data_IF_186073473847
#
_entry.id   IF_186073473847
#
_cell.length_a   1.000
_cell.length_b   1.000
_cell.length_c   1.000
_cell.angle_alpha   90.00
_cell.angle_beta   90.00
_cell.angle_gamma   90.00
#
_symmetry.space_group_name_H-M   'P 1'
#
loop_
_entity.id
_entity.type
_entity.pdbx_description
1 polymer ?
#
# COMPACT_ATOMS: atom_id res chain seq x y z
N UNK A 1 -66.85 33.71 27.98
CA UNK A 1 -66.77 33.30 26.24
C UNK A 1 -65.16 33.85 25.57
N UNK A 2 -64.36 33.24 25.99
CA UNK A 2 -63.14 33.68 25.23
C UNK A 2 -62.50 32.44 24.17
N UNK A 3 -62.47 32.91 23.16
CA UNK A 3 -61.76 32.04 21.70
C UNK A 3 -60.68 32.09 22.02
N UNK A 4 -60.12 30.26 21.97
CA UNK A 4 -58.79 30.19 21.42
C UNK A 4 -58.21 29.95 20.50
N UNK A 5 -57.49 30.59 20.20
CA UNK A 5 -57.06 30.45 18.85
C UNK A 5 -56.38 29.35 18.62
N UNK A 6 -55.60 28.04 17.83
CA UNK A 6 -54.19 27.34 18.18
C UNK A 6 -53.87 27.35 16.72
N UNK A 7 -52.71 28.15 16.80
CA UNK A 7 -51.81 28.21 15.77
C UNK A 7 -51.25 26.43 15.51
N UNK A 8 -51.15 26.00 14.37
CA UNK A 8 -50.95 24.99 13.81
C UNK A 8 -49.39 25.54 13.10
N UNK A 9 -48.16 25.35 13.58
CA UNK A 9 -46.85 25.41 12.82
C UNK A 9 -46.66 24.42 11.83
N UNK A 10 -46.53 24.31 10.30
CA UNK A 10 -46.67 23.25 9.88
C UNK A 10 -44.95 23.40 9.74
N UNK A 11 -44.11 22.85 10.35
CA UNK A 11 -42.55 22.45 9.62
C UNK A 11 -42.61 21.87 8.31
N UNK A 12 -41.65 22.05 7.81
CA UNK A 12 -41.40 22.11 6.28
C UNK A 12 -40.32 21.52 6.85
N UNK A 13 -39.55 19.80 6.62
CA UNK A 13 -38.65 19.12 6.74
C UNK A 13 -38.17 19.41 5.21
N UNK A 14 -37.65 20.61 5.18
CA UNK A 14 -36.24 20.77 4.05
C UNK A 14 -35.53 19.22 3.99
N UNK A 15 -35.51 18.09 2.92
CA UNK A 15 -35.07 16.87 2.99
C UNK A 15 -33.83 17.45 1.83
N UNK A 16 -32.93 18.40 3.03
CA UNK A 16 -31.48 18.38 1.75
C UNK A 16 -30.53 16.86 1.76
N UNK A 17 -31.04 16.18 0.32
CA UNK A 17 -30.56 15.54 -0.01
C UNK A 17 -28.70 15.95 0.37
N UNK A 18 -27.94 15.05 1.25
CA UNK A 18 -26.42 15.94 0.60
C UNK A 18 -25.98 14.36 0.37
N UNK A 19 -26.15 14.79 -1.10
CA UNK A 19 -25.42 14.33 -2.07
C UNK A 19 -24.01 13.81 -1.56
N UNK A 20 -23.57 12.56 -1.39
CA UNK A 20 -22.02 12.38 -0.93
C UNK A 20 -20.83 12.28 -2.22
N UNK A 21 -20.62 13.59 -1.90
CA UNK A 21 -19.11 13.58 -2.83
C UNK A 21 -19.03 12.49 -2.52
N UNK A 22 -18.26 11.62 -3.63
CA UNK A 22 -16.95 10.30 -3.60
C UNK A 22 -15.88 11.58 -3.27
N UNK A 23 -15.41 10.31 -1.93
CA UNK A 23 -14.18 11.29 -1.29
C UNK A 23 -13.19 11.96 -2.19
N UNK A 24 -12.60 12.81 -2.41
CA UNK A 24 -11.73 13.18 -3.16
C UNK A 24 -10.25 12.18 -2.97
N UNK A 25 -9.89 12.07 -4.50
CA UNK A 25 -8.25 11.39 -4.30
C UNK A 25 -7.25 12.11 -2.92
N UNK A 26 -7.01 11.53 -1.95
CA UNK A 26 -6.32 11.60 -0.74
C UNK A 26 -4.96 12.37 -1.20
N UNK A 27 -4.51 12.28 -2.15
CA UNK A 27 -3.35 12.79 -2.73
C UNK A 27 -3.63 14.37 -3.47
N UNK A 28 -5.12 14.69 -3.52
CA UNK A 28 -5.41 16.12 -4.14
C UNK A 28 -5.09 17.23 -2.76
N UNK A 29 -5.22 16.89 -1.63
CA UNK A 29 -4.80 17.84 -1.09
C UNK A 29 -2.77 18.54 -0.89
N UNK A 30 -1.92 18.17 -1.92
CA UNK A 30 -0.75 18.52 -2.30
C UNK A 30 -0.79 18.59 -3.61
N UNK A 31 -0.23 20.12 -3.44
CA UNK A 31 -0.21 21.13 -4.91
C UNK A 31 0.84 19.89 -5.94
N UNK A 32 1.99 20.06 -5.33
CA UNK A 32 3.29 18.99 -5.42
C UNK A 32 3.42 17.40 -5.58
N UNK A 33 2.68 17.04 -4.74
CA UNK A 33 2.41 15.34 -4.20
C UNK A 33 2.28 14.54 -5.35
N UNK A 34 1.85 13.51 -5.12
CA UNK A 34 1.52 12.58 -6.13
C UNK A 34 0.38 12.70 -6.93
N UNK A 35 0.06 12.11 -8.20
CA UNK A 35 -0.91 12.45 -8.81
C UNK A 35 -2.24 12.18 -8.44
N UNK A 36 -2.77 13.20 -8.14
CA UNK A 36 -4.32 12.69 -8.03
C UNK A 36 -5.41 12.74 -8.96
N UNK A 37 -4.48 12.20 -10.24
CA UNK A 37 -5.20 11.27 -11.53
C UNK A 37 -5.78 9.89 -11.48
N UNK A 38 -7.03 9.82 -11.39
CA UNK A 38 -7.95 8.57 -11.32
C UNK A 38 -6.68 7.21 -12.09
N UNK A 39 -6.33 7.57 -13.01
CA UNK A 39 -5.40 6.85 -13.77
C UNK A 39 -4.12 6.72 -13.13
N UNK A 40 -3.27 7.19 -12.12
CA UNK A 40 -2.31 7.04 -11.35
C UNK A 40 -2.77 6.65 -10.11
N UNK A 41 -1.70 5.22 -10.05
CA UNK A 41 -1.48 4.47 -8.50
C UNK A 41 -0.02 4.56 -8.40
N UNK A 42 0.59 5.08 -7.20
CA UNK A 42 2.17 4.67 -7.13
C UNK A 42 2.30 3.47 -6.74
N UNK A 43 3.25 3.01 -7.59
CA UNK A 43 4.26 1.77 -7.61
C UNK A 43 5.89 1.91 -7.82
N UNK A 44 6.42 2.12 -6.43
CA UNK A 44 7.26 2.96 -6.61
C UNK A 44 8.67 1.40 -6.03
N UNK A 45 9.85 2.01 -6.11
CA UNK A 45 10.88 0.88 -5.92
C UNK A 45 11.56 1.86 -5.02
N UNK A 46 12.44 0.90 -3.72
CA UNK A 46 13.23 1.49 -2.89
C UNK A 46 14.54 1.61 -3.29
N UNK A 47 14.80 2.87 -2.65
CA UNK A 47 16.68 3.68 -2.43
C UNK A 47 17.68 3.07 -3.65
N UNK A 48 17.11 3.08 -4.81
CA UNK A 48 17.52 2.60 -6.00
C UNK A 48 18.78 3.92 -6.94
N UNK A 49 19.33 3.14 -7.45
CA UNK A 49 20.23 3.89 -8.34
C UNK A 49 19.27 4.67 -9.56
N UNK A 50 19.54 5.91 -9.93
CA UNK A 50 18.49 6.61 -11.31
C UNK A 50 19.26 6.24 -12.28
N UNK A 51 20.29 6.00 -12.83
CA UNK A 51 20.76 4.83 -14.25
C UNK A 51 19.40 3.66 -14.45
N UNK A 52 18.93 3.07 -13.43
CA UNK A 52 18.36 2.14 -14.02
C UNK A 52 16.61 2.52 -13.83
N UNK A 53 16.57 4.14 -14.18
CA UNK A 53 15.25 4.28 -13.56
C UNK A 53 14.24 4.09 -15.38
N UNK A 54 14.98 4.06 -16.49
CA UNK A 54 14.19 3.67 -17.52
C UNK A 54 13.90 2.00 -17.62
N UNK A 55 14.68 1.29 -16.81
CA UNK A 55 14.54 -0.10 -16.72
C UNK A 55 13.33 -0.50 -15.41
N UNK A 56 12.86 0.22 -14.67
CA UNK A 56 12.11 0.07 -13.88
C UNK A 56 10.48 0.74 -14.43
N UNK A 57 10.99 2.04 -15.21
CA UNK A 57 9.34 2.64 -15.72
C UNK A 57 8.92 1.24 -16.46
N UNK A 58 9.72 0.74 -17.24
CA UNK A 58 9.61 -0.63 -18.44
C UNK A 58 8.80 -1.32 -17.81
N UNK A 59 8.70 -1.66 -16.14
CA UNK A 59 8.52 -2.75 -15.74
C UNK A 59 7.52 -2.08 -14.59
N UNK A 60 6.49 -1.07 -15.04
CA UNK A 60 5.57 -0.49 -14.77
C UNK A 60 5.68 0.38 -13.29
N UNK A 61 7.17 0.61 -12.80
CA UNK A 61 6.99 1.85 -11.85
C UNK A 61 7.52 2.99 -12.19
N UNK A 62 6.86 3.77 -11.37
CA UNK A 62 6.84 5.04 -11.46
C UNK A 62 7.05 5.96 -10.50
N UNK A 63 8.13 5.30 -9.44
CA UNK A 63 8.20 6.56 -8.38
C UNK A 63 9.35 5.98 -7.75
N UNK A 64 10.47 6.61 -6.91
CA UNK A 64 11.26 6.48 -6.42
C UNK A 64 10.74 6.26 -5.00
N UNK A 65 11.87 5.88 -3.84
CA UNK A 65 11.53 6.12 -2.70
C UNK A 65 12.99 6.30 -2.05
N UNK A 66 13.88 7.19 -1.51
CA UNK A 66 15.24 6.95 -1.14
C UNK A 66 15.73 7.10 -2.11
N UNK A 67 16.80 8.11 -2.33
CA UNK A 67 18.23 7.89 -2.95
C UNK A 67 19.19 8.09 -2.56
N UNK A 68 20.17 7.19 -2.50
CA UNK A 68 21.42 6.93 -1.65
C UNK A 68 22.18 8.21 -2.18
N UNK A 69 23.02 8.27 -0.25
CA UNK A 69 24.02 9.70 -0.84
C UNK A 69 23.19 10.90 -1.18
N UNK A 70 21.83 11.11 -1.86
CA UNK A 70 20.60 12.24 -2.32
C UNK A 70 19.97 12.54 -1.60
N UNK A 71 18.90 13.31 -2.57
CA UNK A 71 19.43 13.86 -3.61
C UNK A 71 20.24 14.81 -4.54
N UNK A 72 20.99 14.28 -5.74
CA UNK A 72 21.55 14.87 -6.73
C UNK A 72 21.49 15.62 -7.44
N UNK A 73 22.09 16.45 -8.33
CA UNK A 73 21.33 17.09 -9.58
C UNK A 73 21.64 16.18 -10.75
N UNK A 74 22.49 15.35 -10.49
CA UNK A 74 22.67 14.10 -11.81
C UNK A 74 21.42 13.03 -11.51
N UNK A 75 21.16 12.55 -10.23
CA UNK A 75 20.44 11.88 -9.82
C UNK A 75 19.24 12.60 -10.20
N UNK A 76 18.34 14.13 -9.98
CA UNK A 76 17.40 14.41 -10.09
C UNK A 76 17.05 14.47 -11.60
N UNK A 77 18.08 14.77 -12.59
CA UNK A 77 18.36 14.74 -13.88
C UNK A 77 18.31 13.40 -14.48
N UNK A 78 18.48 12.43 -13.94
CA UNK A 78 18.41 10.73 -14.46
C UNK A 78 17.20 10.41 -14.32
N UNK A 79 16.37 10.93 -13.38
CA UNK A 79 14.68 10.40 -13.21
C UNK A 79 14.15 11.27 -13.83
N UNK A 80 14.08 12.61 -14.15
CA UNK A 80 13.86 13.87 -14.58
C UNK A 80 13.14 13.08 -16.28
N UNK A 81 14.63 12.79 -16.66
CA UNK A 81 15.06 12.45 -18.51
C UNK A 81 14.75 10.86 -18.34
N UNK A 82 14.20 9.93 -17.27
CA UNK A 82 13.31 8.95 -17.46
C UNK A 82 11.75 8.81 -17.56
N UNK A 83 11.38 10.18 -16.96
CA UNK A 83 9.79 10.80 -16.67
C UNK A 83 9.40 9.52 -15.38
N UNK A 84 10.29 9.47 -14.12
CA UNK A 84 10.05 9.20 -12.95
C UNK A 84 9.71 9.85 -11.93
N UNK A 85 9.24 9.74 -11.15
CA UNK A 85 8.81 10.62 -9.76
C UNK A 85 9.72 9.92 -8.53
N UNK A 86 10.15 10.85 -7.93
CA UNK A 86 10.94 10.75 -5.88
C UNK A 86 9.95 11.68 -5.05
N UNK A 87 10.12 10.55 -3.77
CA UNK A 87 10.35 10.87 -2.86
C UNK A 87 11.45 10.60 -2.14
N UNK A 88 11.74 11.64 -1.93
CA UNK A 88 13.66 11.92 -1.41
C UNK A 88 13.61 12.83 0.20
N UNK A 89 14.70 12.57 0.55
CA UNK A 89 15.04 13.73 1.66
C UNK A 89 15.48 15.27 1.17
N UNK A 90 15.04 16.06 2.05
CA UNK A 90 14.80 17.51 1.80
C UNK A 90 16.21 17.77 2.20
N UNK A 91 17.08 17.85 1.31
CA UNK A 91 18.27 18.42 1.82
C UNK A 91 18.18 19.57 0.71
N UNK A 92 19.79 19.87 0.74
CA UNK A 92 19.75 21.50 0.21
C UNK A 92 19.39 21.22 -1.92
N UNK A 93 20.01 20.29 -1.84
CA UNK A 93 19.86 20.15 -3.68
C UNK A 93 18.39 19.74 -3.81
N UNK A 94 17.58 18.90 -3.16
CA UNK A 94 16.16 18.84 -3.70
C UNK A 94 15.59 20.13 -3.10
N UNK A 95 15.50 21.33 -2.75
CA UNK A 95 14.37 22.85 -1.86
C UNK A 95 14.95 23.44 -3.37
N UNK A 96 16.56 23.27 -3.78
CA UNK A 96 16.62 24.07 -5.21
C UNK A 96 15.74 23.74 -6.41
N UNK A 97 15.45 22.53 -6.07
CA UNK A 97 14.00 22.08 -7.26
C UNK A 97 12.90 21.77 -6.78
N UNK A 98 12.81 23.01 -6.21
CA UNK A 98 11.24 22.59 -5.69
C UNK A 98 10.08 22.71 -6.65
N UNK A 99 10.49 23.48 -7.58
CA UNK A 99 9.44 23.51 -8.45
C UNK A 99 9.48 22.42 -9.53
N UNK A 100 10.74 21.88 -9.69
CA UNK A 100 10.44 20.11 -10.24
C UNK A 100 9.66 19.13 -9.95
N UNK A 101 8.36 18.82 -10.90
CA UNK A 101 7.80 17.68 -10.73
C UNK A 101 8.13 16.67 -10.77
N UNK A 102 9.28 16.64 -10.71
CA UNK A 102 9.98 14.85 -10.59
C UNK A 102 9.87 14.85 -8.98
N UNK A 103 10.09 15.99 -8.08
CA UNK A 103 9.88 15.43 -6.80
C UNK A 103 8.39 15.45 -6.10
N UNK A 104 7.95 14.71 -6.11
CA UNK A 104 6.44 14.33 -5.05
C UNK A 104 6.20 14.53 -3.74
N UNK A 105 7.43 14.13 -2.77
CA UNK A 105 7.09 14.18 -1.85
C UNK A 105 8.59 14.14 -0.70
N UNK A 106 9.11 14.21 0.34
CA UNK A 106 9.42 14.39 1.28
C UNK A 106 9.78 13.13 2.26
N UNK A 107 10.89 12.80 2.41
CA UNK A 107 11.00 11.29 3.66
C UNK A 107 11.66 11.65 4.57
N UNK A 108 11.43 10.82 5.80
CA UNK A 108 12.14 11.19 7.47
C UNK A 108 13.44 9.47 6.89
N UNK A 109 14.48 9.50 7.55
CA UNK A 109 15.43 8.31 8.05
C UNK A 109 14.22 7.16 7.92
N UNK A 110 15.14 5.56 7.36
CA UNK A 110 14.21 4.80 6.88
C UNK A 110 14.41 3.87 8.60
N UNK A 111 13.16 3.60 9.26
CA UNK A 111 12.95 2.61 10.56
C UNK A 111 13.30 3.29 11.54
N UNK A 112 13.05 4.80 11.95
CA UNK A 112 13.38 5.15 13.26
C UNK A 112 12.92 4.17 14.39
N UNK A 113 11.98 3.10 14.08
CA UNK A 113 11.29 2.44 15.34
C UNK A 113 12.25 1.53 15.10
N UNK A 114 13.58 0.94 14.76
CA UNK A 114 14.06 -0.19 15.51
C UNK A 114 15.18 0.72 16.03
N UNK A 115 15.97 -0.41 16.84
CA UNK A 115 17.28 -0.24 17.23
C UNK A 115 18.24 0.67 16.63
N UNK A 116 18.63 2.05 16.93
CA UNK A 116 19.85 2.63 15.89
C UNK A 116 21.14 1.85 16.08
N UNK A 117 21.72 1.97 14.50
CA UNK A 117 23.42 1.71 14.95
C UNK A 117 24.10 3.15 15.79
N UNK A 118 24.62 2.45 17.10
CA UNK A 118 26.18 3.47 17.37
C UNK A 118 27.18 3.48 16.56
N UNK A 119 27.24 2.62 15.11
CA UNK A 119 28.35 2.48 14.78
C UNK A 119 29.33 1.65 14.49
N UNK A 120 30.23 0.99 13.98
CA UNK A 120 30.98 0.04 13.70
C UNK A 120 31.59 -0.33 14.81
N UNK A 121 31.07 -2.10 15.21
CA UNK A 121 31.23 -2.64 16.89
C UNK A 121 30.66 -2.25 17.74
N UNK A 122 30.07 -0.73 17.83
CA UNK A 122 29.43 -0.33 19.25
C UNK A 122 28.02 -0.78 19.38
N UNK A 123 27.50 -1.95 18.56
CA UNK A 123 26.01 -2.58 19.05
C UNK A 123 24.94 -1.36 18.61
N UNK A 124 23.96 -2.07 19.25
CA UNK A 124 22.33 -0.86 19.03
C UNK A 124 22.16 0.26 20.20
N UNK A 125 21.76 0.67 20.02
CA UNK A 125 21.09 2.16 20.97
C UNK A 125 19.59 1.57 20.56
N UNK A 126 18.90 2.28 21.78
CA UNK A 126 17.09 2.63 21.68
C UNK A 126 16.83 3.29 20.29
N UNK A 127 15.31 2.73 19.85
CA UNK A 127 14.83 3.54 18.53
C UNK A 127 14.67 5.01 19.01
N UNK A 128 14.36 5.76 17.45
CA UNK A 128 14.33 7.33 17.85
C UNK A 128 12.98 6.92 18.33
N UNK A 129 12.77 8.22 19.33
CA UNK A 129 11.39 8.55 19.76
C UNK A 129 10.72 9.03 18.91
N UNK A 130 9.04 9.08 19.26
CA UNK A 130 8.19 9.11 18.36
C UNK A 130 8.12 10.46 17.94
N UNK A 131 8.04 11.44 19.10
CA UNK A 131 7.97 13.03 19.90
C UNK A 131 9.36 13.76 18.46
N UNK A 132 10.75 12.87 18.47
CA UNK A 132 11.55 13.48 17.53
C UNK A 132 11.41 13.40 16.04
N UNK A 133 10.56 12.60 15.69
CA UNK A 133 9.63 11.88 14.17
C UNK A 133 8.75 13.31 14.17
N UNK A 134 8.07 13.30 15.21
CA UNK A 134 7.10 14.64 15.13
C UNK A 134 7.23 16.12 14.36
N UNK A 135 8.61 16.29 15.59
CA UNK A 135 9.32 17.44 15.33
C UNK A 135 10.34 17.38 14.46
N UNK A 136 10.65 16.52 13.32
CA UNK A 136 11.27 16.72 12.22
C UNK A 136 10.22 17.06 11.05
N UNK A 137 9.03 16.42 11.38
CA UNK A 137 7.95 16.01 10.36
C UNK A 137 7.72 18.12 10.58
N UNK A 138 7.64 18.67 11.17
CA UNK A 138 6.75 19.32 11.38
C UNK A 138 8.14 20.60 10.87
N UNK A 139 9.61 20.38 10.76
CA UNK A 139 10.25 21.23 10.24
C UNK A 139 10.53 21.27 8.52
N UNK A 140 9.75 19.78 8.17
CA UNK A 140 10.27 19.38 6.62
C UNK A 140 8.87 20.26 6.74
N UNK A 141 7.55 20.20 6.92
CA UNK A 141 6.50 20.98 6.57
C UNK A 141 6.76 22.39 6.83
N UNK A 142 7.06 23.05 7.67
CA UNK A 142 7.24 24.30 7.40
C UNK A 142 8.51 24.87 6.60
N UNK A 143 9.38 24.03 5.85
CA UNK A 143 10.09 24.35 4.80
C UNK A 143 9.39 24.34 3.36
N UNK A 144 8.69 22.82 3.45
CA UNK A 144 7.55 23.01 1.95
C UNK A 144 6.72 22.41 2.69
N UNK A 145 5.40 22.85 2.79
CA UNK A 145 3.89 22.22 2.90
C UNK A 145 3.26 21.83 1.71
N UNK A 146 3.71 21.94 0.57
CA UNK A 146 3.23 21.62 -0.62
C UNK A 146 3.09 19.99 -1.32
N UNK A 147 3.78 19.56 -0.43
CA UNK A 147 4.06 17.65 -0.49
C UNK A 147 3.82 17.03 0.91
N UNK A 148 3.43 16.24 0.49
CA UNK A 148 3.58 14.73 1.71
C UNK A 148 5.10 14.75 2.01
N UNK A 149 4.84 14.01 3.57
CA UNK A 149 6.06 13.36 4.01
C UNK A 149 6.06 12.02 4.48
N UNK A 150 6.64 11.14 3.90
CA UNK A 150 6.81 9.60 3.86
C UNK A 150 7.77 9.39 5.31
N UNK A 151 7.31 8.21 5.59
CA UNK A 151 7.73 7.50 6.98
C UNK A 151 7.42 6.22 6.79
N UNK A 152 9.23 5.72 6.50
CA UNK A 152 8.98 4.06 6.75
C UNK A 152 9.53 3.44 7.66
N UNK A 153 8.54 2.55 8.45
CA UNK A 153 8.65 1.91 9.76
C UNK A 153 8.94 0.42 9.41
N UNK A 154 9.26 -0.12 10.72
CA UNK A 154 9.98 -1.64 10.28
C UNK A 154 9.20 -2.56 10.90
N UNK A 155 9.26 -3.80 10.67
CA UNK A 155 8.59 -5.49 10.86
C UNK A 155 7.77 -4.90 12.01
N UNK A 156 8.21 -4.21 12.88
CA UNK A 156 7.05 -4.10 14.37
C UNK A 156 5.50 -3.70 14.30
N UNK A 157 5.36 -2.89 12.82
CA UNK A 157 3.82 -2.54 12.60
C UNK A 157 2.94 -3.65 12.43
N UNK A 158 3.47 -4.62 11.93
CA UNK A 158 2.95 -6.02 11.60
C UNK A 158 3.15 -7.01 12.37
N UNK A 159 4.64 -7.14 13.67
CA UNK A 159 4.85 -8.20 14.32
C UNK A 159 5.67 -7.62 15.48
N UNK A 160 4.66 -7.46 16.45
CA UNK A 160 4.96 -7.39 17.82
C UNK A 160 6.17 -7.62 18.32
N UNK A 161 6.87 -8.91 18.27
CA UNK A 161 7.86 -9.73 18.87
C UNK A 161 8.95 -9.63 18.03
N UNK A 162 9.04 -8.42 17.12
CA UNK A 162 10.12 -7.89 16.03
C UNK A 162 11.47 -7.69 17.30
N UNK A 163 12.26 -8.45 17.40
CA UNK A 163 13.34 -8.30 18.37
C UNK A 163 14.34 -6.97 17.77
N UNK A 164 13.88 -6.36 16.34
CA UNK A 164 14.81 -5.37 15.88
C UNK A 164 14.54 -3.82 16.58
N UNK A 165 13.46 -4.04 17.16
CA UNK A 165 13.24 -2.71 18.45
C UNK A 165 14.33 -2.81 19.51
N UNK A 166 14.64 -3.80 19.71
CA UNK A 166 15.36 -3.84 21.04
C UNK A 166 14.42 -3.44 22.37
N UNK A 167 14.63 -2.20 23.07
CA UNK A 167 14.29 -2.00 24.21
C UNK A 167 12.81 -1.96 24.29
N UNK A 168 12.27 -1.73 22.76
CA UNK A 168 10.50 -1.17 22.47
C UNK A 168 10.10 -2.51 21.51
N UNK A 169 10.64 -3.77 21.58
CA UNK A 169 9.87 -5.36 21.38
C UNK A 169 8.95 -4.74 22.38
N UNK A 170 7.12 -5.44 21.59
CA UNK A 170 6.62 -5.41 22.02
C UNK A 170 5.55 -4.83 22.53
N UNK A 171 6.06 -3.61 22.08
CA UNK A 171 5.38 -1.87 22.43
C UNK A 171 4.54 -1.36 21.03
N UNK A 172 3.74 -2.07 20.55
CA UNK A 172 3.04 -1.49 19.36
C UNK A 172 1.66 -0.71 19.58
N UNK A 173 1.79 0.06 20.85
CA UNK A 173 1.13 1.46 20.86
C UNK A 173 2.14 2.70 20.95
N UNK A 174 3.10 2.58 20.30
CA UNK A 174 4.30 3.36 19.90
C UNK A 174 4.01 4.01 18.28
N UNK A 175 3.49 2.89 17.52
CA UNK A 175 2.82 3.43 16.92
C UNK A 175 2.25 4.47 15.84
N UNK A 176 1.09 4.41 16.81
CA UNK A 176 -0.06 5.52 16.66
C UNK A 176 0.76 6.72 17.07
N UNK A 177 1.49 7.02 17.93
CA UNK A 177 2.11 8.22 18.09
C UNK A 177 3.28 8.26 16.80
N UNK A 178 4.17 7.47 15.94
CA UNK A 178 4.93 7.94 14.84
C UNK A 178 4.08 7.87 14.22
N UNK A 179 3.45 7.69 13.48
CA UNK A 179 2.29 8.05 12.52
C UNK A 179 1.97 9.71 12.37
N UNK A 180 2.04 10.12 13.46
CA UNK A 180 1.66 11.63 13.86
C UNK A 180 2.83 12.36 13.21
N UNK A 181 3.91 12.28 12.71
CA UNK A 181 4.77 12.51 12.20
C UNK A 181 5.35 12.56 10.26
N UNK A 182 4.06 12.14 9.63
CA UNK A 182 3.81 11.92 8.59
C UNK A 182 2.72 11.65 7.94
N UNK A 183 2.53 12.23 6.89
CA UNK A 183 1.21 11.95 5.70
C UNK A 183 0.99 10.76 4.84
N UNK A 184 1.99 10.05 4.37
CA UNK A 184 1.79 8.49 4.09
C UNK A 184 2.63 7.59 5.20
N UNK A 185 1.97 7.21 6.11
CA UNK A 185 3.09 6.15 6.54
C UNK A 185 3.04 4.73 5.48
N UNK A 186 4.37 3.94 5.73
CA UNK A 186 4.83 2.99 5.25
C UNK A 186 5.48 2.20 6.17
N UNK A 187 5.70 0.86 5.47
CA UNK A 187 6.17 -0.37 6.53
C UNK A 187 6.95 -1.37 5.69
N UNK A 188 7.88 -1.94 6.08
CA UNK A 188 8.34 -3.05 5.41
C UNK A 188 8.27 -4.80 6.84
N UNK A 189 7.96 -6.18 5.84
CA UNK A 189 8.01 -6.94 6.39
C UNK A 189 8.27 -8.01 5.20
N UNK A 190 9.08 -8.92 5.65
CA UNK A 190 9.74 -10.01 4.25
C UNK A 190 9.14 -11.06 4.57
N UNK A 191 7.72 -11.89 4.53
CA UNK A 191 7.66 -13.21 5.68
C UNK A 191 8.00 -14.29 4.32
N UNK A 192 7.93 -14.16 3.00
CA UNK A 192 8.37 -15.47 2.29
C UNK A 192 9.57 -15.54 2.27
N UNK A 193 10.51 -14.73 2.69
CA UNK A 193 11.62 -14.78 2.40
C UNK A 193 12.29 -14.76 4.35
N UNK A 194 11.67 -14.76 4.83
CA UNK A 194 11.66 -14.24 6.57
C UNK A 194 12.52 -15.41 6.80
N UNK A 195 13.69 -15.37 7.99
CA UNK A 195 14.35 -16.31 8.81
C UNK A 195 13.67 -16.92 9.81
N UNK A 196 12.67 -16.06 10.40
CA UNK A 196 12.26 -16.58 11.98
C UNK A 196 11.15 -17.25 11.32
N UNK A 197 10.51 -18.39 12.39
CA UNK A 197 9.80 -19.80 11.88
C UNK A 197 8.41 -18.81 12.43
N UNK A 198 8.05 -17.77 13.03
CA UNK A 198 7.40 -16.98 13.91
C UNK A 198 6.33 -16.15 12.26
N UNK A 199 7.13 -15.62 11.38
CA UNK A 199 6.72 -14.54 10.30
C UNK A 199 7.33 -15.73 8.73
N UNK A 200 8.10 -16.83 9.06
CA UNK A 200 8.54 -17.36 7.20
C UNK A 200 7.64 -17.92 7.09
N UNK A 201 6.96 -17.80 5.65
CA UNK A 201 5.87 -18.29 4.64
C UNK A 201 4.46 -17.89 5.22
N UNK A 202 3.94 -17.18 6.17
CA UNK A 202 3.17 -16.47 6.47
C UNK A 202 2.55 -14.99 5.59
N UNK A 203 2.35 -14.94 4.62
CA UNK A 203 2.32 -13.61 3.88
C UNK A 203 1.02 -12.44 4.60
N UNK A 204 0.27 -13.49 5.34
CA UNK A 204 -1.17 -12.35 5.80
C UNK A 204 -0.21 -11.24 6.73
N UNK A 205 0.94 -11.28 7.09
CA UNK A 205 1.40 -10.35 8.20
C UNK A 205 1.51 -8.97 7.12
N UNK A 206 2.01 -9.01 6.17
CA UNK A 206 1.81 -7.96 4.79
C UNK A 206 0.23 -7.39 5.40
N UNK A 207 -0.57 -8.10 5.11
CA UNK A 207 -2.13 -7.49 4.92
C UNK A 207 -2.01 -7.05 6.72
N UNK A 208 -1.99 -7.38 7.61
CA UNK A 208 -1.74 -7.33 9.06
C UNK A 208 -0.93 -5.85 9.09
N UNK A 209 -0.08 -5.51 8.75
CA UNK A 209 0.52 -4.15 8.84
C UNK A 209 0.00 -3.02 8.30
N UNK A 210 -0.44 -3.50 7.02
CA UNK A 210 -1.43 -2.77 6.35
C UNK A 210 -2.41 -2.12 7.21
N UNK A 211 -3.37 -3.51 7.77
CA UNK A 211 -4.85 -2.85 8.31
C UNK A 211 -4.38 -2.37 9.67
N UNK A 212 -3.80 -2.41 10.42
CA UNK A 212 -3.13 -1.85 11.61
C UNK A 212 -2.87 -0.27 11.39
N UNK A 213 -1.96 -0.24 10.65
CA UNK A 213 -1.43 0.77 9.75
C UNK A 213 -2.83 2.07 9.43
N UNK A 214 -3.70 1.31 8.62
CA UNK A 214 -4.90 2.01 8.39
C UNK A 214 -6.06 2.57 9.64
N UNK A 215 -6.12 1.21 10.83
CA UNK A 215 -6.77 1.76 11.66
C UNK A 215 -6.13 2.58 12.72
N UNK A 216 -4.68 2.75 13.07
CA UNK A 216 -3.89 3.70 13.88
C UNK A 216 -4.43 5.39 12.68
N UNK A 217 -4.40 4.90 11.46
CA UNK A 217 -4.57 6.48 10.48
C UNK A 217 -5.79 7.25 10.55
N UNK A 218 -7.05 6.14 11.25
CA UNK A 218 -8.55 6.77 11.43
C UNK A 218 -8.85 7.82 9.98
N UNK A 219 -8.36 7.34 8.80
CA UNK A 219 -8.16 8.20 7.69
C UNK A 219 -7.51 9.37 7.39
N UNK A 220 -6.94 9.67 8.26
CA UNK A 220 -5.96 11.30 8.46
C UNK A 220 -4.31 10.97 7.76
N UNK A 221 -3.57 9.51 7.51
CA UNK A 221 -2.74 9.21 7.03
C UNK A 221 -3.18 8.48 5.96
N UNK A 222 -2.24 8.08 4.88
CA UNK A 222 -2.12 7.45 3.55
C UNK A 222 -1.01 6.23 4.41
N UNK A 223 -1.70 4.58 3.11
CA UNK A 223 -1.19 3.99 3.68
C UNK A 223 -0.59 3.21 2.67
N UNK A 224 0.94 3.09 2.43
CA UNK A 224 2.17 2.22 1.89
C UNK A 224 2.32 1.09 2.51
N UNK A 225 3.34 0.30 1.67
CA UNK A 225 4.13 -0.60 1.94
C UNK A 225 4.75 -1.40 1.37
N UNK A 226 6.03 -1.80 1.49
CA UNK A 226 6.95 -2.07 0.90
C UNK A 226 6.61 -3.88 0.52
N UNK A 227 7.15 -4.58 -0.44
CA UNK A 227 6.96 -5.39 -0.93
C UNK A 227 7.91 -6.24 -1.60
N UNK A 228 8.65 -7.43 -0.94
CA UNK A 228 9.28 -8.21 -1.57
C UNK A 228 9.45 -9.01 -2.66
N UNK A 229 10.34 -8.88 -3.31
CA UNK A 229 10.60 -9.97 -4.71
C UNK A 229 11.98 -10.20 -5.22
N UNK A 230 13.02 -10.53 -3.98
CA UNK A 230 14.14 -10.92 -3.89
C UNK A 230 14.43 -12.00 -3.13
N UNK A 231 15.69 -12.38 -2.69
CA UNK A 231 16.49 -13.10 -1.76
C UNK A 231 16.27 -12.55 -0.41
N UNK A 232 16.62 -10.88 -0.21
CA UNK A 232 17.07 -10.15 0.46
C UNK A 232 18.36 -10.32 1.27
N UNK A 233 18.10 -10.90 2.50
CA UNK A 233 19.21 -11.69 3.10
C UNK A 233 18.86 -13.12 3.38
N UNK A 234 17.91 -13.87 2.88
CA UNK A 234 17.95 -15.20 3.15
C UNK A 234 18.39 -15.66 2.24
N UNK A 235 19.92 -16.89 2.41
CA UNK A 235 20.59 -17.57 1.36
C UNK A 235 19.96 -18.70 0.63
N UNK A 236 18.20 -19.07 1.43
CA UNK A 236 18.23 -20.77 1.33
C UNK A 236 16.62 -20.23 0.31
N UNK A 237 16.06 -19.57 0.71
CA UNK A 237 14.60 -18.79 0.16
C UNK A 237 14.48 -17.36 -0.38
N UNK A 238 14.00 -17.68 -1.72
CA UNK A 238 13.78 -16.33 -2.62
C UNK A 238 11.92 -16.54 -2.66
N UNK A 239 11.00 -14.89 -2.52
CA UNK A 239 9.90 -15.24 -3.32
C UNK A 239 10.15 -15.78 -4.19
N UNK A 240 8.61 -16.13 -4.61
CA UNK A 240 8.14 -16.74 -5.75
C UNK A 240 7.29 -15.48 -6.54
N UNK A 241 7.13 -15.35 -7.87
CA UNK A 241 6.46 -14.60 -8.55
C UNK A 241 4.59 -14.86 -7.65
N UNK A 242 4.14 -16.03 -7.40
CA UNK A 242 2.90 -16.01 -6.80
C UNK A 242 2.53 -15.84 -5.75
N UNK A 243 3.37 -15.75 -4.95
CA UNK A 243 3.51 -15.02 -3.23
C UNK A 243 3.44 -13.82 -3.41
N UNK A 244 4.35 -13.09 -4.70
CA UNK A 244 4.61 -11.65 -4.40
C UNK A 244 3.16 -11.18 -5.15
N UNK A 245 2.41 -11.89 -5.93
CA UNK A 245 1.66 -11.16 -6.79
C UNK A 245 0.04 -11.14 -5.40
N UNK A 246 0.25 -12.02 -4.56
CA UNK A 246 -0.45 -12.11 -3.41
C UNK A 246 -0.03 -11.44 -2.41
N UNK A 247 1.55 -10.84 -1.82
CA UNK A 247 1.49 -9.82 -1.19
C UNK A 247 0.94 -8.52 -1.93
N UNK A 248 1.16 -7.99 -2.81
CA UNK A 248 0.77 -7.15 -3.26
C UNK A 248 -0.86 -6.75 -3.37
N UNK A 249 -1.66 -8.00 -3.94
CA UNK A 249 -3.32 -7.87 -3.44
C UNK A 249 -3.60 -7.90 -1.92
N UNK A 250 -3.13 -8.64 -1.21
CA UNK A 250 -3.55 -8.08 0.38
C UNK A 250 -3.06 -7.09 0.90
N UNK A 251 -2.00 -6.11 0.38
CA UNK A 251 -1.82 -5.08 0.70
C UNK A 251 -2.93 -3.69 0.36
N UNK A 252 -3.01 -4.17 -1.50
CA UNK A 252 -3.96 -2.85 -1.81
C UNK A 252 -5.33 -3.58 -0.93
N UNK A 253 -6.39 -4.49 -1.15
CA UNK A 253 -7.44 -5.35 -0.45
C UNK A 253 -7.73 -4.28 0.96
N UNK A 254 -6.25 -4.73 1.79
CA UNK A 254 -6.13 -3.51 3.38
C UNK A 254 -6.36 -2.87 3.21
N UNK A 255 -6.22 -1.67 2.32
CA UNK A 255 -6.25 -0.31 2.38
C UNK A 255 -4.96 0.28 1.84
N UNK A 256 -3.80 -0.38 1.20
CA UNK A 256 -2.48 -0.36 1.00
C UNK A 256 -2.99 0.80 -0.51
N UNK A 257 -2.57 2.12 -0.39
CA UNK A 257 -3.02 2.88 -1.60
C UNK A 257 -1.35 3.61 -2.64
N UNK A 258 -0.43 2.73 -2.27
CA UNK A 258 0.84 2.76 -2.81
C UNK A 258 1.72 2.14 -2.69
N UNK A 259 2.73 1.08 -3.22
CA UNK A 259 3.48 0.09 -2.95
C UNK A 259 4.72 0.60 -3.10
N UNK A 260 6.07 -0.25 -2.74
CA UNK A 260 7.43 0.22 -2.53
C UNK A 260 8.08 -1.33 -2.95
N UNK A 261 8.47 -1.72 -4.12
CA UNK A 261 9.20 -2.60 -4.23
C UNK A 261 10.59 -2.81 -3.52
N UNK A 262 11.05 -3.49 -3.02
CA UNK A 262 12.12 -4.13 -2.23
C UNK A 262 13.11 -4.98 -2.91
N UNK A 263 14.30 -4.30 -3.86
CA UNK A 263 14.82 -4.67 -4.72
C UNK A 263 16.07 -5.07 -4.60
N UNK A 264 16.55 -4.99 -3.18
CA UNK A 264 18.05 -5.44 -2.99
C UNK A 264 18.05 -7.15 -2.61
N UNK A 265 19.39 -7.54 -2.92
CA UNK A 265 19.67 -9.18 -2.59
C UNK A 265 21.07 -8.81 -2.03
N UNK A 266 21.24 -8.83 -0.33
CA UNK A 266 22.48 -8.89 0.19
C UNK A 266 23.47 -10.83 0.54
N UNK A 267 23.01 -11.50 0.14
CA UNK A 267 23.03 -13.01 -0.22
C UNK A 267 22.58 -13.92 -1.53
N UNK A 268 23.89 -14.24 -1.92
CA UNK A 268 25.16 -14.79 -1.97
C UNK A 268 26.13 -13.35 -1.58
N UNK A 269 25.61 -12.65 -2.76
CA UNK A 269 26.37 -11.46 -2.71
C UNK A 269 25.16 -9.71 -2.98
N UNK A 270 26.09 -9.06 -2.86
CA UNK A 270 24.86 -7.75 -2.79
C UNK A 270 25.00 -7.60 -4.01
N UNK A 271 23.55 -6.97 -4.89
CA UNK A 271 22.93 -7.14 -5.85
C UNK A 271 22.30 -5.72 -5.53
N UNK A 272 22.65 -3.93 -5.80
CA UNK A 272 21.30 -3.57 -5.63
C UNK A 272 19.75 -3.42 -6.17
N UNK A 273 20.02 -3.80 -7.71
CA UNK A 273 19.12 -4.21 -8.56
C UNK A 273 18.44 -5.75 -9.04
N UNK A 274 18.65 -6.49 -8.00
CA UNK A 274 18.50 -7.97 -8.25
C UNK A 274 17.03 -7.92 -8.95
N UNK A 275 16.08 -7.93 -8.80
CA UNK A 275 14.82 -7.74 -9.37
C UNK A 275 15.34 -7.37 -11.19
N UNK A 276 15.83 -6.89 -11.29
CA UNK A 276 16.37 -6.50 -13.09
C UNK A 276 17.42 -7.91 -13.37
N UNK A 277 17.68 -8.55 -12.53
CA UNK A 277 18.41 -9.41 -13.01
C UNK A 277 18.32 -10.73 -13.21
N UNK A 278 16.55 -10.76 -12.62
CA UNK A 278 16.04 -12.04 -12.29
C UNK A 278 14.81 -11.68 -13.23
N UNK A 279 15.01 -12.67 -14.17
CA UNK A 279 13.83 -12.49 -15.41
C UNK A 279 12.40 -12.89 -15.42
N UNK A 280 12.28 -14.02 -14.31
CA UNK A 280 11.12 -14.73 -14.45
C UNK A 280 10.83 -13.75 -13.19
N UNK A 281 11.08 -13.07 -12.35
CA UNK A 281 10.51 -12.21 -11.29
C UNK A 281 10.20 -10.45 -11.87
N UNK A 282 11.45 -10.47 -12.68
CA UNK A 282 10.92 -8.75 -13.72
C UNK A 282 9.54 -9.14 -14.32
N UNK A 283 9.40 -10.47 -15.47
CA UNK A 283 8.02 -10.41 -16.11
C UNK A 283 6.99 -10.39 -15.05
N UNK A 284 6.93 -11.27 -14.03
CA UNK A 284 6.03 -11.13 -12.78
C UNK A 284 5.58 -9.63 -12.47
N UNK A 285 6.21 -8.65 -11.90
CA UNK A 285 6.34 -7.83 -11.65
C UNK A 285 6.27 -7.30 -12.62
N UNK A 286 6.17 -6.94 -13.35
CA UNK A 286 6.25 -5.89 -14.54
C UNK A 286 4.57 -6.33 -14.90
N UNK A 287 4.22 -7.88 -15.11
CA UNK A 287 2.21 -7.81 -15.80
C UNK A 287 1.75 -7.85 -14.33
N UNK A 288 2.33 -7.44 -12.98
CA UNK A 288 1.29 -7.58 -12.05
C UNK A 288 0.95 -5.98 -11.96
N UNK A 289 2.21 -5.13 -12.30
CA UNK A 289 2.30 -3.34 -12.10
C UNK A 289 1.39 -3.09 -13.65
N UNK A 290 1.26 -3.12 -14.30
CA UNK A 290 0.44 -3.03 -15.82
C UNK A 290 -0.98 -3.33 -15.22
N UNK A 291 -1.61 -4.30 -14.36
CA UNK A 291 -2.23 -5.06 -14.21
C UNK A 291 -3.19 -3.37 -13.08
N UNK A 292 -2.28 -3.34 -12.21
CA UNK A 292 -2.34 -2.52 -11.26
C UNK A 292 -3.12 -0.86 -11.94
N UNK A 293 -1.70 -0.73 -12.98
CA UNK A 293 -2.06 0.58 -13.64
C UNK A 293 -3.22 0.52 -14.09
N UNK A 294 -3.78 -0.35 -15.02
CA UNK A 294 -4.93 -0.42 -16.05
C UNK A 294 -6.26 -0.59 -15.30
N UNK A 295 -6.14 -1.06 -13.58
CA UNK A 295 -6.99 -1.29 -12.74
C UNK A 295 -6.81 0.07 -11.70
N UNK A 296 -6.26 1.13 -12.09
CA UNK A 296 -5.93 2.13 -11.30
C UNK A 296 -7.44 2.93 -11.03
N UNK A 297 -8.59 3.42 -12.41
CA UNK A 297 -9.01 4.52 -11.93
C UNK A 297 -10.55 3.37 -11.26
N UNK A 298 -10.15 2.14 -11.08
CA UNK A 298 -11.28 1.16 -10.28
C UNK A 298 -10.57 1.44 -8.66
N UNK A 299 -9.81 1.16 -8.85
CA UNK A 299 -8.63 1.27 -7.50
C UNK A 299 -8.59 2.89 -6.62
N UNK A 300 -8.85 3.78 -7.34
CA UNK A 300 -8.95 5.16 -6.94
C UNK A 300 -10.35 5.30 -6.60
N UNK A 301 -11.38 4.81 -7.25
CA UNK A 301 -12.94 5.12 -6.77
C UNK A 301 -12.99 4.65 -5.45
N UNK A 302 -13.92 4.86 -4.58
CA UNK A 302 -14.44 4.53 -3.49
C UNK A 302 -14.27 3.56 -3.44
N UNK A 303 -14.13 2.61 -2.29
CA UNK A 303 -14.83 1.38 -1.47
C UNK A 303 -16.20 1.58 -0.87
N UNK A 304 -16.66 0.33 -1.31
CA UNK A 304 -18.06 0.39 -1.23
C UNK A 304 -18.30 -1.05 -0.30
N UNK A 305 -18.65 -0.52 1.41
CA UNK A 305 -18.76 -1.65 2.04
C UNK A 305 -19.77 -2.38 1.81
N UNK A 306 -20.07 -3.38 2.23
CA UNK A 306 -21.36 -3.64 2.36
C UNK A 306 -22.20 -4.15 0.70
N UNK A 307 -21.36 -3.87 -0.26
CA UNK A 307 -22.05 -4.57 -1.46
C UNK A 307 -22.16 -5.85 -1.95
N UNK A 308 -21.22 -7.00 -1.17
CA UNK A 308 -21.17 -8.55 -1.31
C UNK A 308 -20.34 -8.60 0.63
N UNK A 309 -20.73 -9.91 0.23
CA UNK A 309 -19.91 -10.28 1.47
C UNK A 309 -19.20 -11.90 0.98
N UNK A 310 -18.16 -12.16 1.42
CA UNK A 310 -17.41 -13.59 1.03
C UNK A 310 -17.40 -14.83 2.68
N UNK A 311 -17.54 -15.74 1.83
CA UNK A 311 -17.56 -16.75 3.30
C UNK A 311 -16.32 -17.98 2.61
N UNK A 312 -15.46 -18.82 3.47
CA UNK A 312 -14.45 -19.71 3.13
C UNK A 312 -15.38 -20.97 3.65
N UNK A 313 -15.04 -22.11 2.87
CA UNK A 313 -16.13 -23.20 3.07
C UNK A 313 -14.32 -23.56 3.93
N UNK A 314 -13.07 -23.77 4.01
CA UNK A 314 -12.35 -23.39 5.18
C UNK A 314 -12.03 -22.45 6.32
N UNK A 315 -13.15 -22.34 7.17
CA UNK A 315 -12.71 -21.59 8.41
C UNK A 315 -11.04 -21.10 8.46
N UNK A 316 -10.54 -22.12 8.07
CA UNK A 316 -8.44 -22.46 8.65
C UNK A 316 -8.31 -21.37 7.45
N UNK A 317 -8.66 -20.87 6.20
CA UNK A 317 -8.35 -20.05 5.00
C UNK A 317 -9.45 -18.86 4.80
N UNK A 318 -9.53 -17.75 6.04
CA UNK A 318 -10.41 -16.84 5.20
C UNK A 318 -9.73 -16.54 3.88
N UNK A 319 -10.89 -15.59 3.03
CA UNK A 319 -10.44 -14.92 2.47
C UNK A 319 -10.93 -13.92 2.91
N UNK A 320 -10.17 -12.34 2.02
CA UNK A 320 -10.13 -10.60 2.50
C UNK A 320 -10.69 -10.50 1.30
N UNK A 321 -11.78 -9.47 1.00
CA UNK A 321 -12.38 -9.25 -0.17
C UNK A 321 -12.35 -7.69 0.03
N UNK A 322 -12.29 -6.75 -1.16
CA UNK A 322 -12.44 -5.13 -1.10
C UNK A 322 -13.35 -4.81 -2.16
N UNK A 323 -14.38 -4.67 -2.16
CA UNK A 323 -15.34 -4.05 -3.45
C UNK A 323 -15.14 -2.66 -3.99
N UNK A 324 -15.38 -2.48 -5.01
CA UNK A 324 -15.06 -1.23 -5.84
C UNK A 324 -16.48 -0.88 -6.06
N UNK A 325 -17.15 0.53 -6.83
CA UNK A 325 -17.89 0.26 -8.11
C UNK A 325 -17.22 1.62 -9.03
N UNK A 326 -16.79 1.56 -10.33
CA UNK A 326 -16.48 2.04 -11.42
C UNK A 326 -17.40 2.23 -12.22
N UNK A 327 -17.79 3.33 -12.87
CA UNK A 327 -18.99 3.58 -13.52
C UNK A 327 -20.30 2.61 -13.02
N UNK A 328 -20.84 1.97 -14.15
CA UNK A 328 -22.06 0.96 -13.21
C UNK A 328 -21.72 -0.49 -13.15
N UNK A 329 -20.30 -0.57 -13.51
CA UNK A 329 -19.68 -1.79 -12.93
C UNK A 329 -19.19 -2.49 -11.41
N UNK A 330 -19.45 -3.17 -10.73
CA UNK A 330 -19.06 -3.18 -9.48
C UNK A 330 -17.54 -4.76 -9.49
N UNK A 331 -16.63 -4.56 -8.92
CA UNK A 331 -15.41 -4.55 -9.21
C UNK A 331 -15.51 -5.39 -7.79
N UNK A 332 -14.96 -6.88 -7.73
CA UNK A 332 -14.61 -7.68 -5.74
C UNK A 332 -12.94 -7.67 -6.34
N UNK A 333 -12.12 -7.31 -5.50
CA UNK A 333 -10.58 -8.37 -5.51
C UNK A 333 -11.27 -8.66 -3.68
N UNK A 334 -10.38 -10.20 -4.40
CA UNK A 334 -10.40 -11.32 -3.32
C UNK A 334 -8.98 -12.14 -3.28
N UNK A 335 -8.46 -12.58 -1.93
CA UNK A 335 -7.14 -13.00 -1.36
C UNK A 335 -7.31 -14.14 -0.86
N UNK A 336 -6.71 -15.31 -1.02
CA UNK A 336 -6.77 -16.29 0.14
C UNK A 336 -5.73 -16.11 1.12
N UNK A 337 -5.96 -15.50 2.53
CA UNK A 337 -5.04 -15.36 3.91
C UNK A 337 -4.58 -16.64 3.78
N UNK A 338 -4.25 -17.77 3.51
CA UNK A 338 -3.21 -18.62 4.06
C UNK A 338 -2.92 -19.65 3.19
N UNK A 339 -1.63 -20.49 3.53
CA UNK A 339 -1.42 -21.19 2.26
C UNK A 339 -2.17 -22.87 2.06
N UNK A 340 -3.32 -23.23 2.37
CA UNK A 340 -3.90 -23.78 1.79
C UNK A 340 -5.22 -23.72 1.02
N UNK A 341 -6.09 -25.11 0.41
CA UNK A 341 -7.04 -24.55 0.00
C UNK A 341 -8.14 -24.27 0.30
N UNK A 342 -9.27 -23.40 -0.69
CA UNK A 342 -10.79 -23.13 0.05
C UNK A 342 -11.26 -23.11 -1.33
N UNK A 343 -13.07 -23.68 -0.96
CA UNK A 343 -14.04 -22.70 -2.09
C UNK A 343 -14.62 -21.35 -1.41
N UNK A 344 -14.57 -20.13 -1.74
CA UNK A 344 -15.30 -19.35 -1.45
C UNK A 344 -16.43 -18.61 -2.14
N UNK A 345 -17.54 -17.96 -0.96
CA UNK A 345 -18.88 -17.84 -1.60
C UNK A 345 -19.26 -16.83 -1.54
N UNK A 346 -19.47 -15.64 -2.68
CA UNK A 346 -19.50 -14.79 -2.71
C UNK A 346 -21.09 -14.49 -2.94
N UNK A 347 -21.64 -13.64 -1.88
CA UNK A 347 -22.90 -13.45 -2.26
C UNK A 347 -23.16 -11.59 -2.33
N UNK A 348 -23.48 -11.12 -3.29
CA UNK A 348 -24.25 -10.10 -3.25
C UNK A 348 -25.57 -9.14 -2.22
N UNK A 349 -25.19 -8.39 -1.87
CA UNK A 349 -26.85 -7.77 -1.24
C UNK A 349 -27.88 -7.49 -1.56
N UNK A 350 -27.56 -6.93 -2.83
CA UNK A 350 -28.55 -6.58 -3.87
C UNK A 350 -28.57 -7.39 -4.95
N UNK A 351 -28.63 -8.40 -4.96
CA UNK A 351 -28.18 -8.95 -6.50
C UNK A 351 -28.94 -8.06 -7.94
N UNK A 352 -28.34 -7.41 -8.73
CA UNK A 352 -28.96 -7.19 -10.05
C UNK A 352 -29.36 -7.73 -10.97
N UNK A 353 -28.98 -7.33 -12.33
CA UNK A 353 -29.83 -8.18 -13.39
C UNK A 353 -28.75 -9.11 -13.93
N UNK A 354 -27.05 -9.06 -12.96
CA UNK A 354 -26.31 -9.96 -13.77
C UNK A 354 -26.49 -11.12 -13.58
N UNK A 355 -26.09 -11.65 -14.42
CA UNK A 355 -25.77 -13.67 -14.64
C UNK A 355 -24.81 -14.27 -14.55
N UNK A 356 -23.77 -13.31 -14.65
CA UNK A 356 -22.14 -13.94 -14.72
C UNK A 356 -21.12 -12.68 -14.24
N UNK A 357 -20.14 -13.30 -13.63
CA UNK A 357 -18.92 -12.71 -13.14
C UNK A 357 -17.58 -12.60 -14.22
N UNK A 358 -16.97 -11.69 -14.00
CA UNK A 358 -15.89 -12.21 -15.67
C UNK A 358 -14.92 -11.90 -14.35
N UNK A 359 -14.04 -12.95 -14.09
CA UNK A 359 -12.29 -12.88 -13.50
C UNK A 359 -11.33 -12.57 -14.62
N UNK A 360 -11.07 -11.58 -13.84
CA UNK A 360 -10.22 -10.27 -14.95
C UNK A 360 -8.58 -11.23 -14.91
N UNK A 361 -8.56 -11.15 -16.18
CA UNK A 361 -6.93 -11.96 -16.12
C UNK A 361 -6.99 -13.07 -16.05
N UNK A 362 -7.76 -13.93 -16.48
CA UNK A 362 -8.07 -15.54 -15.89
C UNK A 362 -8.85 -16.05 -17.55
N UNK A 363 -9.60 -15.32 -18.43
CA UNK A 363 -10.25 -15.47 -19.73
C UNK A 363 -11.14 -16.66 -19.36
N UNK A 364 -11.98 -16.45 -18.04
CA UNK A 364 -13.32 -17.15 -17.78
C UNK A 364 -13.97 -16.25 -16.96
N UNK A 365 -15.69 -17.00 -16.65
CA UNK A 365 -16.63 -16.65 -16.66
C UNK A 365 -17.03 -17.40 -15.79
N UNK A 366 -17.93 -16.73 -14.41
CA UNK A 366 -18.53 -17.82 -13.39
C UNK A 366 -20.06 -17.58 -13.73
N UNK A 367 -21.19 -18.27 -13.52
CA UNK A 367 -22.58 -18.20 -13.68
C UNK A 367 -23.04 -17.57 -11.81
N UNK A 368 -23.46 -16.72 -11.95
CA UNK A 368 -24.03 -16.10 -11.02
C UNK A 368 -25.57 -16.82 -10.57
N UNK A 369 -26.03 -17.15 -9.61
CA UNK A 369 -27.62 -17.10 -9.48
C UNK A 369 -27.79 -16.76 -8.18
N UNK A 370 -29.12 -15.80 -8.21
CA UNK A 370 -29.50 -15.00 -7.20
C UNK A 370 -28.61 -14.23 -6.35
N UNK A 371 -27.94 -13.49 -7.08
CA UNK A 371 -26.62 -12.59 -6.50
C UNK A 371 -25.30 -13.67 -6.06
N UNK A 372 -25.66 -14.88 -5.98
CA UNK A 372 -23.91 -15.52 -5.25
C UNK A 372 -23.62 -16.36 -6.61
N UNK A 373 -21.97 -16.58 -6.69
CA UNK A 373 -21.65 -17.52 -7.53
C UNK A 373 -20.36 -17.83 -6.41
N UNK A 374 -19.73 -18.76 -6.67
CA UNK A 374 -18.73 -19.40 -5.92
C UNK A 374 -17.46 -20.04 -6.89
N UNK A 375 -15.94 -19.31 -6.33
CA UNK A 375 -14.93 -19.76 -6.81
C UNK A 375 -13.77 -20.77 -5.93
N UNK A 376 -12.89 -21.37 -6.11
CA UNK A 376 -12.05 -22.01 -5.94
C UNK A 376 -10.62 -21.56 -5.36
N UNK A 377 -10.30 -21.27 -4.22
CA UNK A 377 -8.86 -20.33 -3.93
C UNK A 377 -7.40 -21.77 -3.61
N UNK A 378 -6.67 -21.59 -5.05
CA UNK A 378 -6.00 -22.56 -4.44
C UNK A 378 -4.67 -21.79 -3.00
N UNK A 379 -3.72 -22.09 -2.51
CA UNK A 379 -2.89 -21.53 -1.34
C UNK A 379 -2.20 -19.96 -1.88
N UNK A 380 -2.66 -19.51 -1.60
CA UNK A 380 -2.54 -18.32 -1.80
C UNK A 380 -3.18 -16.89 -2.77
N UNK A 381 -3.68 -18.06 -3.78
CA UNK A 381 -4.63 -17.30 -4.53
C UNK A 381 -5.32 -15.96 -4.29
N UNK A 382 -5.46 -15.36 -5.80
CA UNK A 382 -5.93 -13.91 -6.13
C UNK A 382 -6.67 -14.03 -7.10
N UNK A 383 -8.11 -13.69 -7.12
CA UNK A 383 -8.62 -13.62 -7.60
C UNK A 383 -10.02 -12.43 -7.77
N UNK A 384 -9.36 -11.33 -9.22
CA UNK A 384 -10.25 -9.84 -9.24
C UNK A 384 -11.05 -10.54 -10.21
N UNK A 385 -12.41 -9.55 -9.51
CA UNK A 385 -13.41 -10.21 -10.46
C UNK A 385 -14.51 -8.90 -10.89
N UNK A 386 -15.30 -8.71 -12.04
CA UNK A 386 -16.19 -7.24 -12.29
C UNK A 386 -17.72 -8.59 -12.47
N UNK A 387 -18.40 -7.78 -12.43
CA UNK A 387 -19.96 -7.45 -13.15
C UNK A 387 -20.11 -7.64 -14.33
N UNK A 388 -20.69 -8.37 -15.03
CA UNK A 388 -20.87 -8.72 -16.68
C UNK A 388 -22.60 -8.66 -16.93
#
# INVERSE_FOLDING_TARGET
MTLGSCFIILLSVINAGLGANAPANPYAQWENGPSHSADFFPIAVWLQNPRNAKKYKQAGINTYVGLWRGPTEEQLAELKNAGMKVICHQNRTALKHADDPTIIGWMHGDEPDNAQSLGQGKGYGPPILPKKIIDDYYKIRQTDPTRPVLLNLGQGVAWDGYYGRGVRTNHPEDYPEYIKGCDIASFDIYPAVHDKSEVAGKLWYVANGVERLTKWAEGEKIVWNCIECTRISNPNTKATPHQVKCEVWMSIIHGSMGLIYFVHEWQPKFNESALLSDAEMLSAVTAINRQINELAPVLNSPTIEAIASVSSSNEAVPIAMMAKKHDDTTYLFAVGMRGDTTTATFTFQQPGSYKTIEVIGENRTIPMKDGVFKDNFEAWNVHLYKTK
#
